data_IF_498762485042
#
_entry.id   IF_498762485042
#
_cell.length_a   1.000
_cell.length_b   1.000
_cell.length_c   1.000
_cell.angle_alpha   90.00
_cell.angle_beta   90.00
_cell.angle_gamma   90.00
#
_symmetry.space_group_name_H-M   'P 1'
#
loop_
_entity.id
_entity.type
_entity.pdbx_description
1 polymer ?
#
# COMPACT_ATOMS: atom_id res chain seq x y z
N UNK A 1 -4.04 -38.10 -5.13
CA UNK A 1 -3.58 -36.66 -4.37
C UNK A 1 -3.37 -35.84 -5.45
N UNK A 2 -4.06 -34.96 -5.26
CA UNK A 2 -3.98 -33.56 -6.48
C UNK A 2 -2.72 -32.54 -5.51
N UNK A 3 -2.14 -32.59 -6.90
CA UNK A 3 -0.47 -31.93 -6.80
C UNK A 3 -0.21 -30.45 -6.65
N UNK A 4 -0.92 -29.86 -5.45
CA UNK A 4 -1.19 -28.76 -5.83
C UNK A 4 0.05 -27.68 -5.54
N UNK A 5 0.92 -27.82 -6.26
CA UNK A 5 2.42 -26.86 -6.17
C UNK A 5 2.29 -25.72 -6.36
N UNK A 6 2.68 -24.87 -5.27
CA UNK A 6 2.68 -23.83 -5.14
C UNK A 6 3.23 -22.89 -6.75
N UNK A 7 2.54 -21.97 -7.40
CA UNK A 7 2.48 -21.27 -8.43
C UNK A 7 3.57 -20.03 -7.39
N UNK A 8 4.99 -19.95 -8.75
CA UNK A 8 6.23 -18.99 -7.97
C UNK A 8 5.96 -18.36 -8.64
N UNK A 9 6.26 -16.85 -8.32
CA UNK A 9 6.36 -15.65 -9.05
C UNK A 9 6.83 -15.76 -10.18
N UNK A 10 8.35 -16.23 -10.32
CA UNK A 10 8.99 -15.70 -11.52
C UNK A 10 10.04 -14.77 -11.97
N UNK A 11 10.87 -14.81 -12.14
CA UNK A 11 11.85 -13.76 -12.48
C UNK A 11 11.43 -12.66 -12.68
N UNK A 12 10.31 -12.80 -14.25
CA UNK A 12 10.29 -11.83 -14.91
C UNK A 12 8.77 -10.80 -13.93
N UNK A 13 8.25 -11.70 -13.61
CA UNK A 13 6.87 -11.46 -12.99
C UNK A 13 7.26 -10.31 -11.32
N UNK A 14 8.37 -10.82 -10.95
CA UNK A 14 9.27 -10.37 -9.73
C UNK A 14 9.66 -8.79 -9.59
N UNK A 15 10.25 -8.64 -10.75
CA UNK A 15 10.54 -7.51 -11.51
C UNK A 15 9.92 -6.52 -12.22
N UNK A 16 8.60 -7.00 -12.87
CA UNK A 16 7.70 -6.15 -13.26
C UNK A 16 6.71 -5.55 -12.04
N UNK A 17 6.47 -6.62 -10.64
CA UNK A 17 5.58 -6.17 -9.88
C UNK A 17 6.96 -5.09 -8.96
N UNK A 18 8.24 -5.13 -8.90
CA UNK A 18 9.06 -4.45 -8.46
C UNK A 18 9.00 -2.90 -8.70
N UNK A 19 9.61 -2.40 -9.95
CA UNK A 19 9.22 -1.95 -10.90
C UNK A 19 8.16 -0.84 -10.99
N UNK A 20 6.55 -1.62 -11.48
CA UNK A 20 5.41 -1.32 -10.84
C UNK A 20 5.23 -0.83 -9.38
N UNK A 21 5.55 -1.15 -8.17
CA UNK A 21 5.87 -0.50 -7.23
C UNK A 21 6.54 0.49 -6.97
N UNK A 22 7.69 0.89 -7.06
CA UNK A 22 8.34 1.83 -7.87
C UNK A 22 7.87 3.30 -8.62
N UNK A 23 7.21 2.72 -9.71
CA UNK A 23 7.15 3.73 -10.87
C UNK A 23 5.40 4.14 -9.73
N UNK A 24 4.79 3.41 -9.16
CA UNK A 24 4.07 4.06 -8.67
C UNK A 24 4.04 5.33 -7.60
N UNK A 25 5.28 4.61 -6.89
CA UNK A 25 5.57 5.70 -5.79
C UNK A 25 5.69 7.02 -6.55
N UNK A 26 6.90 7.05 -7.81
CA UNK A 26 7.03 7.99 -8.94
C UNK A 26 6.01 9.19 -9.33
N UNK A 27 4.95 8.48 -9.68
CA UNK A 27 4.02 9.19 -10.20
C UNK A 27 3.12 9.37 -8.73
N UNK A 28 3.15 9.49 -7.91
CA UNK A 28 2.25 10.00 -6.81
C UNK A 28 3.49 11.12 -6.33
N UNK A 29 4.73 11.11 -6.47
CA UNK A 29 5.91 12.03 -6.11
C UNK A 29 5.30 13.71 -7.46
N UNK A 30 5.37 12.85 -8.11
CA UNK A 30 5.32 13.83 -9.63
C UNK A 30 3.66 14.82 -9.40
N UNK A 31 2.78 13.63 -9.04
CA UNK A 31 1.42 14.49 -9.01
C UNK A 31 1.23 15.48 -7.61
N UNK A 32 1.80 15.22 -6.87
CA UNK A 32 1.86 15.86 -5.50
C UNK A 32 2.60 17.22 -5.79
N UNK A 33 3.56 17.16 -5.82
CA UNK A 33 4.50 18.39 -6.31
C UNK A 33 4.43 19.18 -7.66
N UNK A 34 3.37 19.07 -8.09
CA UNK A 34 3.49 19.78 -9.16
C UNK A 34 2.32 20.81 -8.96
N UNK A 35 2.71 22.06 -9.25
CA UNK A 35 2.09 23.31 -8.76
C UNK A 35 1.01 23.74 -9.71
N UNK A 36 0.38 23.09 -10.37
CA UNK A 36 -0.60 23.61 -11.72
C UNK A 36 -2.02 22.84 -11.22
N UNK A 37 -2.59 22.26 -10.69
CA UNK A 37 -3.99 21.11 -10.29
C UNK A 37 -3.84 20.77 -8.72
N UNK A 38 -4.87 21.32 -7.98
CA UNK A 38 -5.30 20.38 -6.66
C UNK A 38 -5.87 19.44 -6.77
N UNK A 39 -6.77 18.94 -7.97
CA UNK A 39 -7.28 17.72 -8.59
C UNK A 39 -6.41 16.54 -8.60
N UNK A 40 -5.25 17.29 -9.12
CA UNK A 40 -4.03 16.10 -9.25
C UNK A 40 -3.40 15.79 -8.00
N UNK A 41 -3.08 17.19 -7.21
CA UNK A 41 -2.50 16.55 -6.01
C UNK A 41 -3.10 16.05 -5.40
N UNK A 42 -4.87 16.20 -4.97
CA UNK A 42 -5.57 15.40 -4.21
C UNK A 42 -5.42 13.50 -4.57
N UNK A 43 -5.44 13.53 -5.81
CA UNK A 43 -5.18 12.00 -5.86
C UNK A 43 -3.74 11.78 -6.32
N UNK A 44 -2.86 12.25 -5.91
CA UNK A 44 -1.63 12.04 -5.66
C UNK A 44 -1.39 11.36 -3.80
N UNK A 45 -1.63 12.18 -3.26
CA UNK A 45 -2.10 11.99 -1.95
C UNK A 45 -2.78 11.25 -1.57
N UNK A 46 -3.72 10.03 -2.15
CA UNK A 46 -4.15 9.40 -2.04
C UNK A 46 -3.27 8.11 -3.06
N UNK A 47 -3.33 8.34 -4.38
CA UNK A 47 -2.11 7.32 -4.42
C UNK A 47 -0.78 6.93 -3.70
N UNK A 48 0.26 8.37 -2.98
CA UNK A 48 1.21 8.14 -2.47
C UNK A 48 0.69 7.02 -0.60
N UNK A 49 -0.39 6.74 -0.23
CA UNK A 49 -0.47 5.76 0.42
C UNK A 49 -0.98 4.32 -0.32
N UNK A 50 -1.58 4.55 -1.54
CA UNK A 50 -1.18 3.23 -2.16
C UNK A 50 0.20 2.99 -2.70
N UNK A 51 0.67 3.83 -3.02
CA UNK A 51 2.45 3.17 -3.08
C UNK A 51 3.34 3.04 -1.85
N UNK A 52 2.99 3.66 -0.83
CA UNK A 52 3.53 3.55 0.61
C UNK A 52 3.14 2.03 1.18
N UNK A 53 2.10 1.58 1.15
CA UNK A 53 1.12 0.00 1.47
C UNK A 53 2.12 -0.73 0.68
N UNK A 54 1.99 -0.63 -1.26
CA UNK A 54 2.56 -1.67 -1.59
C UNK A 54 4.40 -1.50 -1.64
N UNK A 55 5.10 -0.80 -0.91
CA UNK A 55 6.48 -0.63 -0.85
C UNK A 55 6.52 -1.34 0.13
N UNK A 56 5.76 -1.95 1.23
CA UNK A 56 6.13 -2.67 2.06
C UNK A 56 5.97 -4.63 1.46
N UNK A 57 5.72 -4.51 0.23
CA UNK A 57 5.56 -5.84 -0.37
C UNK A 57 7.03 -5.84 -1.24
N UNK A 58 7.90 -4.79 -1.26
CA UNK A 58 9.30 -4.77 -1.91
C UNK A 58 10.21 -6.31 -1.53
N UNK A 59 10.33 -6.31 0.14
CA UNK A 59 11.00 -7.58 0.65
C UNK A 59 10.52 -8.63 0.04
N UNK A 60 9.68 -9.10 -0.51
CA UNK A 60 8.81 -10.38 -0.52
C UNK A 60 8.46 -10.76 -2.28
N UNK A 61 8.99 -9.89 -3.06
CA UNK A 61 8.97 -9.47 -4.42
C UNK A 61 10.38 -10.52 -4.98
N UNK A 62 10.22 -11.79 -4.79
CA UNK A 62 11.51 -12.75 -4.95
C UNK A 62 11.23 -13.53 -6.08
N UNK A 63 12.04 -13.81 -7.19
CA UNK A 63 11.53 -14.95 -7.90
C UNK A 63 11.36 -16.21 -7.47
N UNK A 64 11.63 -16.86 -6.13
CA UNK A 64 11.57 -17.98 -5.37
C UNK A 64 10.33 -17.77 -4.39
N UNK A 65 10.20 -17.12 -4.56
CA UNK A 65 9.09 -16.50 -3.36
C UNK A 65 7.52 -16.99 -4.41
N UNK A 66 6.41 -17.40 -3.61
CA UNK A 66 5.12 -17.83 -4.17
C UNK A 66 3.98 -16.62 -4.26
N UNK A 67 2.74 -16.48 -5.03
CA UNK A 67 1.78 -15.84 -5.31
C UNK A 67 1.27 -15.85 -3.93
N UNK A 68 0.63 -16.93 -3.18
CA UNK A 68 0.24 -17.05 -2.12
C UNK A 68 0.60 -16.20 -1.04
N UNK A 69 2.20 -16.47 -0.92
CA UNK A 69 2.63 -15.76 0.08
C UNK A 69 2.72 -14.13 0.15
N UNK A 70 2.71 -13.90 -1.15
CA UNK A 70 2.61 -12.09 -1.43
C UNK A 70 1.27 -12.00 -1.29
N UNK A 71 0.27 -12.62 -1.58
CA UNK A 71 -0.86 -12.14 -1.41
C UNK A 71 -1.17 -12.46 0.74
N UNK A 72 -0.88 -13.07 0.69
CA UNK A 72 -0.90 -13.00 2.62
C UNK A 72 0.14 -11.80 2.79
N UNK A 73 1.20 -11.60 2.31
CA UNK A 73 2.17 -10.59 3.51
C UNK A 73 1.09 -9.07 2.73
N UNK A 74 0.64 -8.86 1.53
CA UNK A 74 -0.31 -8.08 1.14
C UNK A 74 -1.74 -7.53 2.03
N UNK A 75 -2.16 -9.29 2.29
CA UNK A 75 -3.39 -8.99 3.46
C UNK A 75 -2.66 -7.94 4.91
N UNK A 76 -1.55 -8.46 5.56
CA UNK A 76 -1.19 -8.68 6.92
C UNK A 76 -1.07 -7.24 6.72
N UNK A 77 -0.25 -6.42 5.44
CA UNK A 77 -0.22 -5.49 5.08
C UNK A 77 -1.54 -3.87 5.34
N UNK A 78 -2.54 -4.66 4.59
CA UNK A 78 -3.81 -4.20 4.53
C UNK A 78 -4.41 -3.84 6.12
N UNK A 79 -4.30 -4.92 6.71
CA UNK A 79 -5.26 -5.37 7.96
C UNK A 79 -4.07 -4.21 9.11
N UNK A 80 -3.16 -4.27 9.25
CA UNK A 80 -2.62 -3.16 9.75
C UNK A 80 -2.43 -1.72 9.94
N UNK A 81 -2.38 -1.72 8.56
CA UNK A 81 -3.18 -0.28 8.09
C UNK A 81 -4.86 0.10 8.53
N UNK A 82 -5.38 -0.94 8.16
CA UNK A 82 -7.16 -0.90 8.83
C UNK A 82 -7.15 -0.41 9.78
N UNK A 83 -6.36 -1.25 10.86
CA UNK A 83 -6.41 -0.90 12.30
C UNK A 83 -6.01 0.52 12.67
N UNK A 84 -4.70 0.46 12.39
CA UNK A 84 -3.89 1.83 12.60
C UNK A 84 -5.28 3.41 12.25
N UNK A 85 -5.74 3.09 11.05
CA UNK A 85 -6.76 4.34 10.42
C UNK A 85 -8.07 4.07 11.54
N UNK A 86 -8.56 2.49 11.91
CA UNK A 86 -9.19 2.89 12.84
C UNK A 86 -9.32 3.46 14.01
N UNK A 87 -8.11 3.19 14.79
CA UNK A 87 -7.82 4.27 15.73
C UNK A 87 -7.65 5.51 15.68
N UNK A 88 -7.01 5.64 14.76
CA UNK A 88 -6.68 7.00 14.14
C UNK A 88 -7.95 8.20 14.31
N UNK A 89 -8.92 7.28 13.52
CA UNK A 89 -10.27 8.00 12.94
C UNK A 89 -11.36 8.26 14.61
N UNK A 90 -10.92 7.09 15.45
CA UNK A 90 -11.16 7.17 16.86
C UNK A 90 -11.17 8.23 17.71
N UNK A 91 -9.63 8.32 17.73
CA UNK A 91 -9.17 9.09 18.59
C UNK A 91 -9.50 10.52 17.87
N UNK A 92 -9.20 10.80 17.01
CA UNK A 92 -9.37 12.52 16.42
C UNK A 92 -11.06 12.34 17.23
N UNK A 93 -12.15 11.60 16.78
CA UNK A 93 -13.53 11.80 17.31
C UNK A 93 -13.69 12.15 18.79
N UNK A 94 -13.31 10.80 19.49
CA UNK A 94 -12.98 11.04 21.08
C UNK A 94 -12.50 12.58 21.69
N UNK A 95 -11.34 13.19 20.81
CA UNK A 95 -10.63 14.60 20.80
C UNK A 95 -11.72 15.19 20.84
N UNK A 96 -12.53 15.50 19.66
CA UNK A 96 -13.47 16.46 19.10
C UNK A 96 -14.30 16.60 19.88
N UNK A 97 -15.28 15.30 20.63
CA UNK A 97 -15.94 15.18 21.48
C UNK A 97 -15.15 15.98 23.28
N UNK A 98 -14.25 15.54 24.10
CA UNK A 98 -13.74 16.29 25.09
C UNK A 98 -13.42 17.85 24.83
N UNK A 99 -12.85 18.29 23.75
CA UNK A 99 -13.21 19.65 23.13
C UNK A 99 -14.80 20.21 23.49
N UNK A 100 -15.70 19.59 23.53
CA UNK A 100 -16.93 20.20 23.23
C UNK A 100 -17.56 20.41 24.59
N UNK A 101 -17.03 19.61 25.16
CA UNK A 101 -17.03 19.26 26.87
C UNK A 101 -16.75 20.44 27.75
N UNK A 102 -15.70 20.72 27.27
CA UNK A 102 -15.11 22.57 27.99
C UNK A 102 -15.22 23.73 27.14
#
# INVERSE_FOLDING_TARGET
MMNNQPKLMGRSNARRVENSIIGLGIAALIMIFQPFSLTLFSIGCVLVVIAGLSNNLLPVCKPEGTWRGFFRVALIILTVFVVVVAIAIGSAVLYGVYLRAQ
#
